data_IF_326857163754
#
_entry.id   IF_326857163754
#
_cell.length_a   1.000
_cell.length_b   1.000
_cell.length_c   1.000
_cell.angle_alpha   90.00
_cell.angle_beta   90.00
_cell.angle_gamma   90.00
#
_symmetry.space_group_name_H-M   'P 1'
#
loop_
_entity.id
_entity.type
_entity.pdbx_description
1 polymer ?
#
# COMPACT_ATOMS: atom_id res chain seq x y z
N UNK A 1 -5.77 18.95 -8.72
CA UNK A 1 -4.90 19.25 -7.77
C UNK A 1 -4.42 17.70 -6.64
N UNK A 2 -5.10 16.61 -6.49
CA UNK A 2 -5.45 15.59 -5.80
C UNK A 2 -4.20 14.74 -6.89
N UNK A 3 -4.50 14.95 -8.12
CA UNK A 3 -3.78 13.99 -9.35
C UNK A 3 -2.24 14.76 -9.12
N UNK A 4 -2.02 15.97 -9.33
CA UNK A 4 -0.94 16.52 -9.47
C UNK A 4 0.04 16.11 -8.08
N UNK A 5 -0.68 15.70 -6.86
CA UNK A 5 -0.31 15.46 -5.80
C UNK A 5 0.51 14.39 -5.36
N UNK A 6 -0.57 13.28 -5.90
CA UNK A 6 -0.69 11.67 -5.97
C UNK A 6 1.45 11.29 -6.19
N UNK A 7 1.96 11.53 -7.17
CA UNK A 7 3.51 11.30 -7.33
C UNK A 7 4.30 11.54 -6.15
N UNK A 8 4.31 13.26 -5.59
CA UNK A 8 4.70 14.12 -4.81
C UNK A 8 4.63 13.14 -2.95
N UNK A 9 3.01 12.63 -3.28
CA UNK A 9 2.59 11.92 -1.59
C UNK A 9 3.29 10.35 -1.89
N UNK A 10 3.33 9.59 -3.10
CA UNK A 10 3.73 8.09 -3.45
C UNK A 10 5.35 8.05 -2.77
N UNK A 11 6.08 8.94 -3.47
CA UNK A 11 7.71 9.23 -3.30
C UNK A 11 8.43 8.95 -1.84
N UNK A 12 7.57 9.65 -1.01
CA UNK A 12 7.63 9.52 0.47
C UNK A 12 7.52 7.82 1.35
N UNK A 13 6.68 7.22 0.57
CA UNK A 13 5.83 5.64 1.13
C UNK A 13 7.23 4.72 1.07
N UNK A 14 8.77 5.16 -0.01
CA UNK A 14 9.76 4.17 -0.21
C UNK A 14 11.48 5.10 0.83
N UNK A 15 10.59 6.14 1.49
CA UNK A 15 11.80 6.48 2.48
C UNK A 15 11.97 5.46 3.47
N UNK A 16 12.92 5.79 4.18
CA UNK A 16 13.05 4.91 5.00
C UNK A 16 12.68 5.56 6.60
N UNK A 17 12.96 6.77 6.13
CA UNK A 17 12.23 7.24 8.05
C UNK A 17 10.02 7.31 8.01
N UNK A 18 10.16 6.53 9.16
CA UNK A 18 8.90 6.04 9.76
C UNK A 18 7.56 6.60 9.50
N UNK A 19 8.18 8.16 10.31
CA UNK A 19 6.63 8.84 10.19
C UNK A 19 6.44 9.39 9.62
N UNK A 20 7.39 9.31 8.17
CA UNK A 20 7.32 10.21 7.11
C UNK A 20 6.25 8.89 5.68
N UNK A 21 6.85 7.88 6.13
CA UNK A 21 5.88 6.87 5.61
C UNK A 21 4.04 6.48 5.78
N UNK A 22 4.42 7.09 7.21
CA UNK A 22 3.16 6.52 8.35
C UNK A 22 2.12 7.63 7.18
N UNK A 23 2.74 9.23 7.52
CA UNK A 23 2.00 10.25 7.39
C UNK A 23 1.45 10.46 5.76
N UNK A 24 2.36 9.76 4.85
CA UNK A 24 2.32 9.34 3.28
C UNK A 24 1.46 8.51 2.86
N UNK A 25 1.32 7.63 3.66
CA UNK A 25 0.25 6.71 3.31
C UNK A 25 -0.99 7.31 3.84
N UNK A 26 -1.13 7.62 5.12
CA UNK A 26 -2.53 8.51 5.78
C UNK A 26 -2.92 9.52 4.80
N UNK A 27 -1.92 10.06 3.58
CA UNK A 27 -2.31 10.69 2.71
C UNK A 27 -2.73 10.09 1.37
N UNK A 28 -2.44 9.20 1.14
CA UNK A 28 -2.23 8.49 -0.07
C UNK A 28 -3.82 7.48 0.30
N UNK A 29 -4.12 7.38 1.25
CA UNK A 29 -5.79 6.93 1.80
C UNK A 29 -6.68 8.31 1.52
N UNK A 30 -6.46 9.51 1.57
CA UNK A 30 -7.39 10.54 1.20
C UNK A 30 -7.24 10.74 -0.41
N UNK A 31 -5.95 10.68 -1.00
CA UNK A 31 -6.06 10.83 -2.08
C UNK A 31 -6.97 9.71 -2.87
N UNK A 32 -6.74 8.18 -2.44
CA UNK A 32 -7.11 7.38 -3.53
C UNK A 32 -8.83 7.23 -3.22
N UNK A 33 -9.65 7.94 -1.78
CA UNK A 33 -10.82 7.93 -1.40
C UNK A 33 -11.13 9.37 -2.37
N UNK A 34 -10.63 10.00 -2.42
CA UNK A 34 -11.10 11.29 -3.17
C UNK A 34 -11.30 11.26 -4.95
N UNK A 35 -10.07 10.63 -5.18
CA UNK A 35 -9.85 10.21 -6.70
C UNK A 35 -9.28 8.74 -7.11
N UNK A 36 -10.67 7.73 -7.29
CA UNK A 36 -10.38 5.97 -6.76
C UNK A 36 -9.41 5.60 -8.14
N UNK A 37 -9.15 6.66 -9.42
CA UNK A 37 -8.41 6.56 -10.70
C UNK A 37 -7.35 6.16 -9.99
N UNK A 38 -6.79 6.23 -9.35
CA UNK A 38 -5.69 6.57 -9.28
C UNK A 38 -4.76 5.71 -8.35
N UNK A 39 -6.18 4.49 -7.88
CA UNK A 39 -5.30 3.65 -6.64
C UNK A 39 -4.16 2.36 -7.30
N UNK A 40 -4.28 2.35 -8.47
CA UNK A 40 -3.17 1.63 -8.99
C UNK A 40 -1.84 2.28 -8.96
N UNK A 41 -1.76 3.66 -9.41
CA UNK A 41 -0.48 4.24 -8.53
C UNK A 41 0.39 3.94 -6.98
N UNK A 42 -0.73 3.42 -6.12
CA UNK A 42 -0.25 3.62 -4.94
C UNK A 42 -0.24 1.75 -4.20
N UNK A 43 -0.99 0.63 -5.78
CA UNK A 43 -0.53 -0.37 -5.47
C UNK A 43 0.84 -0.85 -4.57
N UNK A 44 1.86 -0.94 -5.62
CA UNK A 44 3.40 -1.27 -5.42
C UNK A 44 3.55 -0.75 -4.12
N UNK A 45 3.60 0.54 -3.50
CA UNK A 45 4.40 0.97 -2.65
C UNK A 45 2.90 0.51 -1.60
N UNK A 46 1.99 0.11 -1.54
CA UNK A 46 1.06 -0.22 -0.34
C UNK A 46 1.51 -1.58 -0.37
N UNK A 47 2.21 -2.84 -1.42
CA UNK A 47 2.58 -3.58 -0.86
C UNK A 47 3.79 -3.76 -0.11
N UNK A 48 4.82 -3.12 -0.40
CA UNK A 48 5.93 -2.52 0.38
C UNK A 48 5.95 -2.27 1.73
N UNK A 49 5.21 -1.30 1.67
CA UNK A 49 4.86 -1.18 3.53
C UNK A 49 4.12 -2.32 4.45
N UNK A 50 3.91 -3.29 3.96
CA UNK A 50 3.36 -4.46 4.43
C UNK A 50 4.07 -5.67 4.88
N UNK A 51 5.39 -4.87 4.33
CA UNK A 51 7.15 -5.39 4.85
C UNK A 51 7.55 -4.91 6.22
N UNK A 52 6.88 -3.71 6.72
CA UNK A 52 7.63 -3.00 7.74
C UNK A 52 7.15 -3.49 9.45
N UNK A 53 8.54 -3.32 10.27
CA UNK A 53 8.48 -3.48 11.30
C UNK A 53 7.42 -3.16 12.65
N UNK A 54 7.29 -1.44 12.07
CA UNK A 54 6.77 -0.64 12.82
C UNK A 54 5.11 -0.61 12.84
N UNK A 55 4.42 -0.86 13.91
CA UNK A 55 3.07 -1.29 14.19
C UNK A 55 1.91 0.01 13.61
N UNK A 56 2.86 1.36 13.51
CA UNK A 56 1.72 2.59 13.24
C UNK A 56 2.27 2.33 11.57
N UNK A 57 3.46 2.07 10.51
CA UNK A 57 2.87 1.80 9.20
C UNK A 57 2.54 0.81 8.58
N UNK A 58 2.52 -0.67 9.64
CA UNK A 58 1.68 -1.39 9.08
C UNK A 58 -0.04 -1.19 9.16
N UNK A 59 -0.23 -0.28 10.01
CA UNK A 59 -1.69 -0.22 10.05
C UNK A 59 -2.45 0.94 9.15
N UNK A 60 -1.10 1.64 9.11
CA UNK A 60 -1.66 2.81 7.81
C UNK A 60 -2.13 2.08 6.58
N UNK A 61 -0.74 0.77 6.19
CA UNK A 61 -0.62 0.21 5.36
C UNK A 61 -1.61 -1.07 5.03
N UNK A 62 -2.46 -1.15 6.32
CA UNK A 62 -3.52 -2.20 5.75
C UNK A 62 -4.55 -1.48 5.60
N UNK A 63 -4.31 -0.12 6.29
CA UNK A 63 -5.89 0.90 5.82
C UNK A 63 -5.49 1.13 4.57
N UNK A 64 -4.55 1.54 3.46
CA UNK A 64 -4.35 2.04 2.28
C UNK A 64 -4.78 0.82 1.46
N UNK A 65 -4.08 -0.70 1.70
CA UNK A 65 -4.55 -1.53 1.09
C UNK A 65 -6.15 -1.78 0.87
N UNK A 66 -6.56 -1.85 2.45
CA UNK A 66 -8.19 -1.38 2.13
C UNK A 66 -8.85 -1.09 1.09
N UNK A 67 -8.66 0.62 1.08
CA UNK A 67 -8.93 1.62 0.30
C UNK A 67 -9.05 0.88 -1.35
N UNK A 68 -7.81 0.58 -1.38
CA UNK A 68 -7.50 0.02 -2.56
C UNK A 68 -8.62 -1.09 -3.24
N UNK A 69 -8.62 -2.05 -2.24
CA UNK A 69 -9.37 -3.06 -2.96
C UNK A 69 -10.92 -2.20 -2.79
N UNK A 70 -11.43 -1.60 -1.96
CA UNK A 70 -12.70 -0.92 -2.47
C UNK A 70 -12.60 -0.21 -3.64
N UNK A 71 -11.19 0.50 -3.98
CA UNK A 71 -11.66 1.52 -5.11
C UNK A 71 -11.24 0.67 -6.86
N UNK A 72 -10.56 -0.26 -6.77
CA UNK A 72 -10.15 -1.26 -7.61
C UNK A 72 -9.87 -2.84 -7.73
N UNK A 73 -10.70 -3.15 -8.77
CA UNK A 73 -10.51 -4.48 -8.87
C UNK A 73 -9.46 -5.25 -9.19
N UNK A 74 -8.51 -4.43 -9.67
CA UNK A 74 -6.95 -4.71 -10.14
C UNK A 74 -6.39 -5.11 -9.05
N UNK A 75 -6.54 -4.16 -8.16
CA UNK A 75 -5.64 -3.63 -6.55
C UNK A 75 -6.16 -4.88 -5.93
N UNK A 76 -7.31 -5.44 -5.57
CA UNK A 76 -7.60 -6.64 -4.92
C UNK A 76 -7.11 -7.72 -5.58
N UNK A 77 -6.86 -8.03 -6.97
CA UNK A 77 -6.53 -9.77 -7.41
C UNK A 77 -4.99 -9.46 -7.09
N UNK A 78 -4.25 -8.10 -7.14
CA UNK A 78 -2.90 -8.01 -6.87
C UNK A 78 -2.62 -8.19 -5.64
N UNK A 79 -3.39 -8.12 -4.51
CA UNK A 79 -3.04 -8.07 -3.25
C UNK A 79 -3.09 -9.75 -3.28
N UNK A 80 -4.60 -10.49 -3.22
CA UNK A 80 -4.09 -11.77 -3.34
C UNK A 80 -3.31 -12.62 -3.51
N UNK A 81 -2.59 -11.97 -4.76
CA UNK A 81 -1.78 -13.13 -5.68
C UNK A 81 -0.47 -12.81 -4.39
N UNK A 82 -0.14 -11.79 -4.20
CA UNK A 82 1.07 -11.60 -2.91
C UNK A 82 0.68 -12.13 -1.50
N UNK A 83 -0.69 -12.30 -0.93
CA UNK A 83 -0.85 -12.97 -0.09
C UNK A 83 -0.68 -14.62 -0.75
N UNK A 84 -1.10 -15.31 -1.80
CA UNK A 84 -0.64 -16.57 -2.29
C UNK A 84 0.56 -16.63 -2.20
N UNK A 85 1.42 -16.37 -2.92
CA UNK A 85 2.84 -16.29 -2.90
C UNK A 85 3.86 -16.36 -1.43
N UNK A 86 3.23 -15.34 -0.75
CA UNK A 86 3.72 -15.53 0.57
C UNK A 86 2.67 -16.76 1.31
N UNK A 87 2.31 -17.58 1.06
CA UNK A 87 1.44 -18.74 2.19
C UNK A 87 2.14 -20.02 1.62
N UNK A 88 2.62 -20.01 0.64
CA UNK A 88 3.79 -21.21 -0.21
C UNK A 88 4.80 -21.10 1.41
N UNK A 89 4.99 -21.99 2.30
CA UNK A 89 5.99 -22.29 3.45
C UNK A 89 6.78 -23.27 2.39
N UNK A 90 8.07 -22.56 2.31
CA UNK A 90 9.41 -23.64 1.33
C UNK A 90 9.77 -24.42 2.65
N UNK A 91 8.50 -25.47 3.17
CA UNK A 91 8.73 -25.78 4.11
C UNK A 91 8.60 -27.13 4.08
N UNK A 92 9.54 -28.10 3.26
CA UNK A 92 9.14 -29.58 3.05
C UNK A 92 10.91 -30.05 2.46
N UNK A 93 11.82 -29.57 2.77
CA UNK A 93 13.05 -30.28 3.05
C UNK A 93 13.40 -29.92 4.25
N UNK A 94 12.94 -31.19 4.85
CA UNK A 94 14.32 -32.25 5.80
C UNK A 94 13.34 -33.39 6.40
#
# INVERSE_FOLDING_TARGET
MARDLAPEVERPLQNRDRNTKKKAALCSIRIVRKVPDLAENFMSAAASLLKEKHHGALISAIQLCMELCKASHGALEYLRKLVSMNSVPSRFEY
#
